data_IF_864012530950
#
_entry.id   IF_864012530950
#
_cell.length_a   1.000
_cell.length_b   1.000
_cell.length_c   1.000
_cell.angle_alpha   90.00
_cell.angle_beta   90.00
_cell.angle_gamma   90.00
#
_symmetry.space_group_name_H-M   'P 1'
#
loop_
_entity.id
_entity.type
_entity.pdbx_description
1 polymer ?
#
# COMPACT_ATOMS: atom_id res chain seq x y z
N UNK A 1 27.16 6.84 -4.37
CA UNK A 1 26.92 5.94 -3.47
C UNK A 1 26.10 4.73 -3.73
N UNK A 2 26.32 3.99 -4.25
CA UNK A 2 25.67 2.41 -4.39
C UNK A 2 25.32 1.89 -3.48
N UNK A 3 24.24 2.64 -2.35
CA UNK A 3 24.05 2.04 -1.18
C UNK A 3 22.98 1.02 -1.04
N UNK A 4 21.80 1.85 -1.45
CA UNK A 4 20.17 1.79 -0.75
C UNK A 4 19.43 1.27 -2.21
N UNK A 5 19.58 1.94 -3.22
CA UNK A 5 19.43 1.71 -4.54
C UNK A 5 18.97 0.29 -4.80
N UNK A 6 20.19 -0.19 -4.11
CA UNK A 6 19.79 -1.93 -4.28
C UNK A 6 19.04 -2.68 -3.91
N UNK A 7 18.18 -2.22 -2.67
CA UNK A 7 16.91 -2.77 -2.34
C UNK A 7 15.81 -2.47 -3.25
N UNK A 8 15.86 -1.64 -4.06
CA UNK A 8 14.98 -1.48 -4.77
C UNK A 8 15.29 -2.44 -6.03
N UNK A 9 16.23 -2.50 -6.81
CA UNK A 9 15.76 -3.11 -7.78
C UNK A 9 15.98 -4.68 -7.67
N UNK A 10 16.85 -4.86 -5.96
CA UNK A 10 16.23 -6.34 -5.90
C UNK A 10 14.50 -7.02 -5.18
N UNK A 11 13.91 -5.97 -5.13
CA UNK A 11 12.97 -5.69 -4.42
C UNK A 11 11.95 -5.97 -5.88
N UNK A 12 12.08 -5.50 -6.67
CA UNK A 12 11.78 -5.62 -8.08
C UNK A 12 11.72 -6.79 -8.78
N UNK A 13 13.22 -7.28 -8.77
CA UNK A 13 13.50 -8.61 -9.22
C UNK A 13 12.72 -9.89 -8.53
N UNK A 14 12.37 -9.77 -7.31
CA UNK A 14 11.77 -10.46 -6.55
C UNK A 14 10.16 -10.49 -6.99
N UNK A 15 9.75 -9.35 -6.97
CA UNK A 15 8.20 -8.72 -7.76
C UNK A 15 7.93 -9.77 -8.72
N UNK A 16 9.00 -9.59 -9.97
CA UNK A 16 8.80 -9.69 -11.11
C UNK A 16 8.50 -12.00 -11.03
N UNK A 17 9.67 -11.86 -10.46
CA UNK A 17 9.66 -13.65 -9.83
C UNK A 17 8.85 -14.38 -9.18
N UNK A 18 7.94 -13.40 -8.64
CA UNK A 18 6.75 -13.78 -7.85
C UNK A 18 5.75 -13.82 -8.68
N UNK A 19 5.19 -12.82 -9.77
CA UNK A 19 4.59 -12.81 -10.66
C UNK A 19 4.75 -14.05 -11.93
N UNK A 20 5.88 -14.54 -12.19
CA UNK A 20 6.76 -15.61 -12.67
C UNK A 20 5.95 -16.94 -12.26
N UNK A 21 6.37 -16.89 -10.63
CA UNK A 21 5.93 -18.06 -9.77
C UNK A 21 3.82 -18.03 -10.20
N UNK A 22 3.59 -17.27 -10.00
CA UNK A 22 1.73 -17.21 -10.07
C UNK A 22 1.45 -17.84 -11.41
N UNK A 23 1.71 -16.74 -12.46
CA UNK A 23 1.36 -17.63 -13.98
C UNK A 23 2.05 -19.00 -13.81
N UNK A 24 2.68 -20.23 -13.36
CA UNK A 24 3.28 -21.21 -12.90
C UNK A 24 2.09 -22.09 -12.47
N UNK A 25 1.26 -21.38 -11.54
CA UNK A 25 0.50 -21.75 -10.72
C UNK A 25 1.46 -22.06 -9.12
N UNK A 26 2.47 -21.86 -9.35
CA UNK A 26 3.21 -22.09 -7.86
C UNK A 26 2.83 -21.03 -6.07
N UNK A 27 1.73 -20.87 -5.76
CA UNK A 27 1.48 -19.98 -5.14
C UNK A 27 2.31 -19.43 -3.27
N UNK A 28 2.72 -20.77 -3.09
CA UNK A 28 3.72 -21.09 -2.13
C UNK A 28 5.32 -19.74 -1.63
N UNK A 29 5.45 -20.39 -3.56
CA UNK A 29 6.67 -19.77 -4.15
C UNK A 29 6.42 -18.40 -4.94
N UNK A 30 5.23 -17.72 -5.06
CA UNK A 30 5.10 -16.67 -5.77
C UNK A 30 4.69 -15.99 -4.34
N UNK A 31 4.06 -16.07 -2.76
CA UNK A 31 4.39 -15.46 -1.54
C UNK A 31 5.48 -15.16 -1.15
N UNK A 32 6.69 -16.21 -1.24
CA UNK A 32 8.07 -16.10 -0.61
C UNK A 32 8.91 -15.13 -1.37
N UNK A 33 8.45 -14.97 -2.72
CA UNK A 33 9.30 -13.64 -3.51
C UNK A 33 8.45 -12.85 -3.06
N UNK A 34 7.26 -12.22 -3.38
CA UNK A 34 6.71 -11.30 -3.01
C UNK A 34 7.09 -10.90 -1.52
N UNK A 35 7.55 -11.18 -0.04
CA UNK A 35 8.02 -11.29 1.33
C UNK A 35 9.11 -10.54 0.88
N UNK A 36 9.97 -11.12 -0.04
CA UNK A 36 11.14 -10.92 0.15
C UNK A 36 11.38 -9.51 -0.55
N UNK A 37 10.63 -9.66 -1.53
CA UNK A 37 10.61 -7.86 -2.13
C UNK A 37 9.65 -6.71 -1.39
N UNK A 38 8.78 -7.06 -0.86
CA UNK A 38 8.07 -6.24 0.03
C UNK A 38 9.37 -5.76 1.81
N UNK A 39 10.22 -6.67 1.66
CA UNK A 39 11.23 -6.41 2.43
C UNK A 39 12.58 -5.56 1.85
N UNK A 40 12.47 -5.40 0.79
CA UNK A 40 13.36 -5.19 0.27
C UNK A 40 13.11 -3.59 0.07
N UNK A 41 11.50 -3.37 -0.48
CA UNK A 41 11.48 -1.62 -0.05
C UNK A 41 10.93 -1.40 0.92
N UNK A 42 10.48 -1.87 1.87
CA UNK A 42 11.19 -1.25 3.04
C UNK A 42 12.02 -1.22 3.73
N UNK A 43 13.29 -1.73 3.22
CA UNK A 43 14.91 -1.29 3.64
C UNK A 43 14.82 -0.07 3.31
N UNK A 44 14.49 -0.07 1.59
CA UNK A 44 14.93 1.28 1.07
C UNK A 44 14.22 2.27 1.47
N UNK A 45 12.81 2.15 1.96
CA UNK A 45 11.89 3.65 2.34
C UNK A 45 12.53 4.26 3.87
N UNK A 46 13.32 2.79 4.51
CA UNK A 46 13.74 3.15 6.04
C UNK A 46 15.35 3.84 6.10
N UNK A 47 15.75 3.32 4.71
CA UNK A 47 17.17 3.71 4.89
C UNK A 47 17.33 4.97 4.04
N UNK A 48 16.86 5.24 2.94
CA UNK A 48 16.73 6.25 2.12
C UNK A 48 17.23 7.69 3.08
N UNK A 49 17.66 8.61 2.66
CA UNK A 49 18.09 9.57 3.02
C UNK A 49 18.36 11.13 2.32
N UNK A 50 17.35 11.12 1.21
CA UNK A 50 17.94 11.98 -0.24
C UNK A 50 16.93 11.52 -1.29
N UNK A 51 15.96 10.83 -1.08
CA UNK A 51 15.66 10.36 -2.33
C UNK A 51 13.83 10.36 -2.32
N UNK A 52 13.07 10.85 -3.84
CA UNK A 52 11.88 10.60 -4.07
C UNK A 52 11.13 9.45 -3.40
N UNK A 53 10.45 9.19 -2.20
CA UNK A 53 10.44 7.90 -1.77
C UNK A 53 8.75 8.22 -2.10
N UNK A 54 7.81 8.61 -2.92
CA UNK A 54 6.82 8.36 -3.31
C UNK A 54 6.99 7.16 -4.13
N UNK A 55 7.34 6.85 -5.30
CA UNK A 55 7.50 6.03 -5.80
C UNK A 55 7.58 4.85 -5.78
N UNK A 56 8.68 4.83 -4.34
CA UNK A 56 8.87 3.22 -3.65
C UNK A 56 8.29 2.81 -2.65
N UNK A 57 7.06 3.87 -2.15
CA UNK A 57 5.96 3.79 -1.33
C UNK A 57 4.73 3.24 -1.97
N UNK A 58 4.69 3.67 -3.71
CA UNK A 58 3.51 3.09 -4.78
C UNK A 58 3.91 1.73 -5.08
N UNK A 59 4.98 1.76 -5.83
CA UNK A 59 5.32 0.02 -5.40
C UNK A 59 5.37 -0.36 -4.44
N UNK A 60 5.79 -0.44 -3.24
CA UNK A 60 5.52 -0.87 -2.06
C UNK A 60 4.31 -1.49 -1.95
N UNK A 61 3.78 -0.38 -1.89
CA UNK A 61 1.94 -0.55 -1.70
C UNK A 61 1.41 -1.93 -2.72
N UNK A 62 1.71 -1.52 -4.47
CA UNK A 62 0.70 -2.30 -5.13
C UNK A 62 1.58 -3.87 -5.01
N UNK A 63 2.71 -4.20 -4.73
CA UNK A 63 3.17 -5.61 -4.17
C UNK A 63 2.48 -6.04 -3.24
N UNK A 64 2.69 -4.89 -2.22
CA UNK A 64 1.21 -5.20 -0.68
C UNK A 64 0.19 -5.88 -0.74
N UNK A 65 -0.90 -5.18 -2.00
CA UNK A 65 -1.88 -5.44 -2.43
C UNK A 65 -1.71 -6.52 -3.00
N UNK A 66 -0.71 -7.14 -4.27
CA UNK A 66 -0.75 -8.37 -4.69
C UNK A 66 -0.40 -9.17 -3.58
N UNK A 67 0.48 -9.50 -2.71
CA UNK A 67 0.83 -10.09 -2.17
C UNK A 67 -0.27 -10.87 -0.81
N UNK A 68 -1.54 -9.52 -0.93
CA UNK A 68 -2.60 -9.70 0.41
C UNK A 68 -3.58 -10.46 -0.81
N UNK A 69 -4.03 -9.96 -1.74
CA UNK A 69 -4.79 -11.16 -2.42
C UNK A 69 -4.51 -12.74 -2.86
N UNK A 70 -3.03 -12.55 -3.38
CA UNK A 70 -2.38 -14.20 -3.54
C UNK A 70 -2.60 -15.03 -1.82
N UNK A 71 -2.36 -14.26 -0.83
CA UNK A 71 -2.58 -14.70 0.61
C UNK A 71 -4.31 -15.16 1.16
N UNK A 72 -4.91 -14.40 0.89
CA UNK A 72 -6.42 -14.13 0.97
C UNK A 72 -7.30 -15.76 1.01
N UNK A 73 -7.10 -16.17 -0.31
CA UNK A 73 -7.45 -17.61 -0.03
C UNK A 73 -7.38 -18.82 0.68
N UNK A 74 -5.73 -18.46 1.45
CA UNK A 74 -5.13 -19.59 1.95
C UNK A 74 -4.51 -19.04 3.65
N UNK A 75 -4.15 -18.00 3.58
CA UNK A 75 -4.56 -17.74 4.97
C UNK A 75 -4.81 -16.02 5.55
N UNK A 76 -5.95 -16.09 5.95
CA UNK A 76 -6.46 -14.78 6.20
C UNK A 76 -5.53 -13.69 7.19
N UNK A 77 -5.21 -14.19 7.90
CA UNK A 77 -3.74 -13.22 8.74
C UNK A 77 -3.09 -12.80 8.01
N UNK A 78 -2.41 -13.12 7.00
CA UNK A 78 -1.07 -13.19 6.45
C UNK A 78 -1.63 -12.22 5.37
N UNK A 79 -2.79 -12.71 4.87
CA UNK A 79 -3.73 -11.61 4.04
C UNK A 79 -3.83 -10.06 4.39
N UNK A 80 -4.42 -9.96 5.55
CA UNK A 80 -4.46 -9.07 6.43
C UNK A 80 -3.30 -8.12 6.89
N UNK A 81 -2.28 -9.14 6.95
CA UNK A 81 -0.51 -8.12 7.74
C UNK A 81 -0.52 -7.48 6.16
N UNK A 82 -0.55 -8.01 5.40
CA UNK A 82 -0.09 -7.57 3.63
C UNK A 82 -0.56 -6.32 3.69
N UNK A 83 -2.08 -6.06 3.78
CA UNK A 83 -3.23 -5.38 3.17
C UNK A 83 -2.83 -4.32 4.56
N UNK A 84 -2.27 -3.96 4.92
CA UNK A 84 -1.93 -2.98 6.43
C UNK A 84 -1.01 -2.66 5.99
N UNK A 85 0.25 -3.61 5.84
CA UNK A 85 1.44 -2.61 5.26
C UNK A 85 1.21 -2.22 3.77
N UNK A 86 0.25 -2.45 3.08
CA UNK A 86 -0.15 -1.81 1.47
C UNK A 86 -0.79 -0.66 2.12
N UNK A 87 -1.96 -0.80 3.00
CA UNK A 87 -2.38 0.97 2.96
C UNK A 87 -1.69 1.95 3.59
N UNK A 88 -0.61 1.43 4.45
CA UNK A 88 0.49 2.44 5.16
C UNK A 88 1.42 2.92 4.39
N UNK A 89 1.86 2.03 3.23
CA UNK A 89 2.72 2.06 2.19
C UNK A 89 2.05 3.50 0.95
N UNK A 90 0.59 2.67 0.58
CA UNK A 90 -0.26 4.02 -0.70
C UNK A 90 -0.40 4.83 -0.40
N UNK A 91 -1.02 5.27 1.21
CA UNK A 91 -1.14 6.06 2.03
C UNK A 91 0.06 7.11 2.20
N UNK A 92 1.62 6.77 1.87
CA UNK A 92 2.73 7.77 2.42
C UNK A 92 2.94 7.82 0.67
N UNK A 93 2.63 7.23 -0.38
CA UNK A 93 2.42 7.38 -1.86
C UNK A 93 1.16 8.36 -2.08
N UNK A 94 0.45 8.78 -1.74
CA UNK A 94 -0.21 9.47 -1.65
C UNK A 94 -0.67 10.82 -1.66
N UNK A 95 -0.53 11.75 -2.86
CA UNK A 95 -0.09 12.91 -3.00
C UNK A 95 -1.38 13.77 -1.98
N UNK A 96 -2.63 13.25 -1.90
CA UNK A 96 -3.63 14.18 -0.76
C UNK A 96 -3.19 13.86 0.37
N UNK A 97 -2.12 13.08 1.39
CA UNK A 97 -2.14 12.86 2.53
C UNK A 97 -3.35 11.91 3.03
N UNK A 98 -4.48 11.83 2.92
CA UNK A 98 -5.71 10.99 3.16
C UNK A 98 -6.80 11.97 2.70
N UNK A 99 -6.68 13.32 2.50
CA UNK A 99 -8.02 14.35 2.08
C UNK A 99 -8.42 14.65 0.70
N UNK A 100 -9.51 13.76 0.87
CA UNK A 100 -10.40 13.79 -0.68
C UNK A 100 -10.60 15.27 -1.23
N UNK A 101 -10.75 16.20 0.02
CA UNK A 101 -10.88 17.73 -0.94
C UNK A 101 -9.80 18.05 -1.73
N UNK A 102 -8.53 17.50 -1.42
CA UNK A 102 -7.35 18.08 -1.47
C UNK A 102 -7.00 16.89 -3.37
N UNK A 103 -7.99 16.21 -3.79
CA UNK A 103 -7.88 15.52 -4.92
C UNK A 103 -7.93 16.36 -6.05
N UNK A 104 -8.39 17.41 -6.17
CA UNK A 104 -9.07 18.39 -7.64
C UNK A 104 -7.85 19.10 -7.29
N UNK A 105 -6.97 19.49 -6.45
CA UNK A 105 -5.76 20.24 -6.82
C UNK A 105 -4.68 19.38 -7.27
N UNK A 106 -4.99 18.01 -6.38
CA UNK A 106 -3.18 17.44 -6.75
C UNK A 106 -3.46 17.14 -8.03
N UNK A 107 -4.34 16.32 -8.72
CA UNK A 107 -4.83 16.17 -10.37
C UNK A 107 -4.03 17.01 -10.79
N UNK A 108 -4.48 18.31 -10.57
CA UNK A 108 -4.41 19.41 -11.71
C UNK A 108 -2.73 19.97 -11.23
N UNK A 109 -2.42 20.23 -10.30
CA UNK A 109 -0.96 21.02 -9.63
C UNK A 109 -0.11 20.01 -9.81
N UNK A 110 -0.36 18.61 -9.94
CA UNK A 110 0.33 17.28 -8.84
C UNK A 110 1.41 17.50 -10.74
N UNK A 111 1.00 18.01 -11.92
CA UNK A 111 1.06 17.27 -13.44
C UNK A 111 2.78 17.76 -13.61
N UNK A 112 2.82 18.99 -12.91
CA UNK A 112 3.98 19.49 -12.61
C UNK A 112 5.41 19.27 -12.55
N UNK A 113 5.29 17.81 -11.78
CA UNK A 113 6.27 17.30 -10.47
C UNK A 113 6.03 15.39 -11.70
N UNK A 114 6.80 15.40 -12.12
CA UNK A 114 7.57 14.09 -13.53
C UNK A 114 7.92 13.07 -12.06
N UNK A 115 7.34 12.08 -11.57
CA UNK A 115 7.92 10.63 -11.04
C UNK A 115 7.53 9.82 -12.17
N UNK A 116 8.67 8.33 -12.27
CA UNK A 116 8.20 7.65 -12.57
C UNK A 116 8.19 6.34 -11.98
N UNK A 117 7.24 5.46 -12.35
CA UNK A 117 6.73 4.55 -11.56
C UNK A 117 7.97 3.24 -11.44
N UNK A 118 8.25 2.62 -10.72
CA UNK A 118 9.48 1.73 -10.17
C UNK A 118 9.02 0.29 -10.77
N UNK A 119 9.27 0.08 -11.81
CA UNK A 119 9.04 -0.86 -12.64
C UNK A 119 10.67 -1.71 -13.32
N UNK A 120 10.40 -3.70 -13.54
CA UNK A 120 11.84 -3.69 -14.11
C UNK A 120 11.29 -3.44 -15.52
N UNK A 121 12.60 -2.82 -16.18
CA UNK A 121 12.66 -2.69 -17.79
C UNK A 121 12.14 -1.76 -18.49
N UNK A 122 10.85 -0.82 -17.93
CA UNK A 122 10.30 -0.01 -17.91
C UNK A 122 10.75 1.59 -17.18
N UNK A 123 11.70 2.17 -17.29
CA UNK A 123 11.68 3.44 -16.33
C UNK A 123 10.95 4.35 -17.14
N UNK A 124 10.12 4.65 -18.24
CA UNK A 124 9.98 5.83 -18.74
C UNK A 124 8.30 6.10 -18.34
N UNK A 125 7.17 4.89 -17.48
CA UNK A 125 6.06 5.10 -17.29
C UNK A 125 6.17 6.15 -16.28
N UNK A 126 5.60 7.29 -16.30
CA UNK A 126 5.19 8.27 -15.41
C UNK A 126 4.29 7.87 -15.08
N UNK A 127 4.21 7.76 -13.08
CA UNK A 127 3.74 8.22 -11.96
C UNK A 127 3.11 8.91 -11.23
N UNK A 128 1.60 9.16 -12.41
CA UNK A 128 1.00 10.41 -11.86
C UNK A 128 0.25 10.47 -10.73
N UNK A 129 -0.38 11.63 -9.76
CA UNK A 129 -1.25 12.12 -9.25
C UNK A 129 -2.68 10.70 -9.21
N UNK A 130 -3.03 10.56 -10.32
CA UNK A 130 -4.33 9.79 -10.41
C UNK A 130 -4.12 8.48 -9.63
N UNK A 131 -2.81 7.88 -10.46
CA UNK A 131 -2.43 6.78 -10.04
C UNK A 131 -2.07 6.36 -8.53
N UNK A 132 -1.85 7.25 -8.05
CA UNK A 132 -1.00 7.01 -6.67
C UNK A 132 -2.40 7.65 -5.42
N UNK A 133 -3.42 8.38 -6.32
CA UNK A 133 -4.58 8.12 -5.18
C UNK A 133 -5.62 7.31 -5.65
N UNK A 134 -5.81 6.32 -6.82
CA UNK A 134 -6.32 5.14 -7.06
C UNK A 134 -5.79 4.11 -6.12
N UNK A 135 -4.02 4.14 -6.37
CA UNK A 135 -3.36 2.92 -5.70
C UNK A 135 -3.71 2.78 -3.93
N UNK A 136 -4.08 3.76 -3.58
CA UNK A 136 -4.56 4.55 -2.11
C UNK A 136 -5.87 4.16 -1.87
N UNK A 137 -6.88 4.47 -2.82
CA UNK A 137 -7.99 4.06 -2.59
C UNK A 137 -8.40 2.71 -2.59
N UNK A 138 -7.63 2.10 -3.61
CA UNK A 138 -7.35 0.34 -3.76
C UNK A 138 -7.18 -0.26 -2.70
N UNK A 139 -6.15 0.06 -1.72
CA UNK A 139 -5.75 -0.15 -0.46
C UNK A 139 -6.67 -0.37 0.44
N UNK A 140 -7.25 0.93 0.79
CA UNK A 140 -8.72 0.79 1.57
C UNK A 140 -9.60 -0.07 1.46
N UNK A 141 -9.81 0.11 0.07
CA UNK A 141 -11.72 -1.25 0.07
C UNK A 141 -10.69 -2.41 -0.11
N UNK A 142 -9.65 -2.71 -0.27
CA UNK A 142 -8.73 -4.08 0.10
C UNK A 142 -9.06 -4.39 1.33
N UNK A 143 -7.95 -3.42 2.11
CA UNK A 143 -8.05 -3.90 3.77
C UNK A 143 -9.89 -3.75 3.69
N UNK A 144 -10.53 -3.12 3.78
CA UNK A 144 -11.94 -3.38 3.94
C UNK A 144 -12.74 -3.87 3.59
N UNK A 145 -12.63 -5.31 2.33
CA UNK A 145 -12.52 -6.61 1.86
C UNK A 145 -12.15 -7.48 2.92
N UNK A 146 -11.16 -7.35 3.09
CA UNK A 146 -10.53 -8.51 4.28
C UNK A 146 -10.76 -8.72 5.69
N UNK A 147 -11.38 -7.34 6.10
CA UNK A 147 -11.61 -6.89 7.88
C UNK A 147 -13.68 -7.55 7.49
N UNK A 148 -13.47 -8.91 8.32
CA UNK A 148 -14.75 -9.35 8.55
C UNK A 148 -15.55 -9.05 9.47
N UNK A 149 -16.69 -10.00 10.42
CA UNK A 149 -17.63 -9.91 11.06
C UNK A 149 -17.06 -11.14 12.10
N UNK A 150 -16.22 -11.99 11.62
CA UNK A 150 -15.96 -12.80 12.51
C UNK A 150 -14.95 -12.27 13.80
N UNK A 151 -14.90 -12.99 14.99
CA UNK A 151 -14.27 -12.65 15.87
C UNK A 151 -12.50 -11.73 15.17
N UNK A 152 -12.89 -10.68 16.16
CA UNK A 152 -12.06 -9.72 16.12
C UNK A 152 -10.63 -10.44 16.18
N UNK A 153 -10.04 -9.83 14.68
CA UNK A 153 -8.27 -10.49 14.21
C UNK A 153 -7.12 -9.65 14.72
N UNK A 154 -7.89 -8.58 15.22
CA UNK A 154 -6.42 -8.13 15.92
C UNK A 154 -6.26 -8.63 17.84
N UNK A 155 -5.47 -8.83 18.28
CA UNK A 155 -4.77 -9.64 19.41
C UNK A 155 -5.15 -8.40 20.38
N UNK A 156 -4.91 -7.18 20.12
CA UNK A 156 -5.95 -6.02 21.02
C UNK A 156 -5.61 -4.37 20.19
N UNK A 157 -6.77 -3.97 20.58
CA UNK A 157 -6.32 -2.25 19.89
C UNK A 157 -5.46 -1.75 20.82
N UNK A 158 -4.79 -1.90 21.51
CA UNK A 158 -3.45 -1.34 21.86
C UNK A 158 -2.46 -2.00 20.95
N UNK A 159 -2.38 -2.85 19.60
CA UNK A 159 -1.58 -3.22 18.80
C UNK A 159 -1.49 -2.67 17.38
N UNK A 160 -2.33 -1.41 17.55
CA UNK A 160 -2.40 -0.63 15.81
C UNK A 160 -1.53 0.29 15.89
N UNK A 161 -1.17 1.16 14.69
CA UNK A 161 -0.51 2.29 14.53
C UNK A 161 -0.85 3.12 13.82
N UNK A 162 -1.34 4.26 13.70
CA UNK A 162 -1.89 5.28 13.49
C UNK A 162 -0.80 5.83 12.05
N UNK A 163 -0.66 5.33 10.52
CA UNK A 163 0.00 6.08 9.82
C UNK A 163 0.38 7.38 10.40
N UNK A 164 1.59 7.88 10.69
CA UNK A 164 2.24 9.07 11.03
C UNK A 164 2.11 9.15 12.29
N UNK A 165 1.81 8.53 12.73
CA UNK A 165 2.03 8.55 14.57
C UNK A 165 3.00 8.30 14.97
N UNK A 166 4.06 9.22 16.54
CA UNK A 166 5.01 8.31 16.95
C UNK A 166 6.18 9.63 16.41
N UNK A 167 6.94 9.41 17.39
CA UNK A 167 8.36 10.07 17.24
C UNK A 167 9.70 9.14 16.31
N UNK A 168 9.49 9.53 14.66
CA UNK A 168 10.79 8.76 14.30
C UNK A 168 9.66 7.70 13.03
N UNK A 169 8.82 8.77 12.25
CA UNK A 169 8.68 8.30 10.22
C UNK A 169 10.43 8.92 10.21
N UNK A 170 10.77 8.13 9.75
CA UNK A 170 12.17 8.43 8.66
C UNK A 170 13.11 8.08 10.30
N UNK A 171 14.23 7.61 9.83
CA UNK A 171 15.80 7.58 10.77
C UNK A 171 15.19 7.18 12.07
N UNK A 172 16.12 5.97 12.14
CA UNK A 172 17.00 6.12 13.30
C UNK A 172 16.37 5.80 15.15
N UNK A 173 15.31 4.81 15.43
CA UNK A 173 15.14 4.21 16.68
C UNK A 173 14.80 2.86 16.64
N UNK A 174 14.25 2.22 15.75
CA UNK A 174 13.14 1.18 15.80
C UNK A 174 13.93 -0.02 14.82
N UNK A 175 14.11 -1.46 15.16
CA UNK A 175 15.34 -2.17 14.56
C UNK A 175 14.08 -2.62 13.01
N UNK A 176 14.41 -3.36 12.24
CA UNK A 176 14.17 -3.26 10.73
C UNK A 176 12.73 -4.41 11.15
N UNK A 177 12.82 -4.90 12.49
CA UNK A 177 11.66 -6.13 12.94
C UNK A 177 10.49 -5.19 13.50
N UNK A 178 10.69 -4.34 14.34
CA UNK A 178 9.77 -3.33 14.98
C UNK A 178 9.03 -2.32 13.72
N UNK A 179 9.75 -1.94 12.75
CA UNK A 179 9.13 -1.32 11.88
C UNK A 179 8.03 -1.89 10.76
N UNK A 180 9.01 -3.60 10.55
CA UNK A 180 7.60 -4.41 9.98
C UNK A 180 6.26 -4.48 11.06
N UNK A 181 6.46 -4.43 11.99
CA UNK A 181 5.28 -4.91 12.95
C UNK A 181 4.75 -3.70 12.92
N UNK A 182 4.90 -2.32 13.24
CA UNK A 182 4.10 -1.43 12.68
C UNK A 182 3.62 -1.45 11.48
N UNK A 183 4.37 -1.84 10.52
CA UNK A 183 3.62 -1.70 9.00
C UNK A 183 2.31 -3.19 8.84
N UNK A 184 2.80 -3.63 9.43
CA UNK A 184 1.88 -5.56 9.80
C UNK A 184 0.81 -4.26 10.38
N UNK A 185 0.54 -3.40 11.19
CA UNK A 185 -0.38 -3.24 12.39
C UNK A 185 -1.03 -1.92 11.94
N UNK A 186 -0.63 -1.33 10.73
CA UNK A 186 -1.22 0.16 10.22
C UNK A 186 -2.83 0.27 10.52
N UNK A 187 -3.29 1.47 10.66
CA UNK A 187 -4.18 2.63 10.73
C UNK A 187 -4.35 3.32 9.79
N UNK A 188 -5.06 3.66 8.97
CA UNK A 188 -5.26 5.15 8.83
C UNK A 188 -5.96 6.36 10.19
N UNK A 189 -5.19 7.41 10.11
CA UNK A 189 -5.34 8.23 10.95
C UNK A 189 -6.97 8.21 11.48
N UNK A 190 -8.00 8.85 10.37
CA UNK A 190 -9.43 8.72 10.53
C UNK A 190 -9.97 7.15 11.12
N UNK A 191 -9.15 6.24 11.16
CA UNK A 191 -9.25 4.84 11.86
C UNK A 191 -9.02 4.74 13.34
N UNK A 192 -8.00 5.63 13.63
CA UNK A 192 -7.61 5.87 15.39
C UNK A 192 -8.48 5.28 15.78
N UNK A 193 -8.29 4.48 16.83
CA UNK A 193 -9.38 3.88 18.24
C UNK A 193 -10.66 3.04 17.31
N UNK A 194 -10.43 3.06 16.29
CA UNK A 194 -12.41 2.32 15.83
C UNK A 194 -11.62 1.11 16.16
N UNK A 195 -12.42 -0.05 16.39
CA UNK A 195 -12.96 -1.39 16.38
C UNK A 195 -12.86 -1.48 14.77
N UNK A 196 -12.60 -3.41 14.15
CA UNK A 196 -12.65 -3.82 13.30
C UNK A 196 -14.22 -3.21 11.95
N UNK A 197 -14.89 -3.76 12.52
CA UNK A 197 -15.98 -3.15 12.45
C UNK A 197 -16.49 -1.48 11.67
N UNK A 198 -15.73 -0.97 12.34
CA UNK A 198 -15.94 0.64 11.90
C UNK A 198 -14.75 1.04 11.11
N UNK A 199 -13.81 0.12 11.31
CA UNK A 199 -12.44 0.62 10.87
C UNK A 199 -13.25 0.08 9.69
N UNK A 200 -13.66 -0.78 9.12
CA UNK A 200 -14.10 -1.50 7.74
C UNK A 200 -14.98 -0.34 6.69
N UNK A 201 -15.76 0.03 7.77
CA UNK A 201 -16.87 1.02 6.85
C UNK A 201 -16.35 2.17 6.74
N UNK A 202 -15.87 2.70 7.91
CA UNK A 202 -14.88 4.17 7.30
C UNK A 202 -14.09 4.03 5.98
N UNK A 203 -13.12 2.56 5.96
CA UNK A 203 -12.36 2.72 4.51
C UNK A 203 -12.96 2.19 3.26
N UNK A 204 -14.36 1.90 3.60
CA UNK A 204 -15.02 1.96 2.57
C UNK A 204 -15.96 3.06 2.03
N UNK A 205 -16.03 3.73 3.23
CA UNK A 205 -16.53 5.42 2.71
C UNK A 205 -15.22 6.45 2.15
N UNK A 206 -14.53 5.95 2.80
CA UNK A 206 -13.32 6.58 2.07
C UNK A 206 -13.09 6.44 0.85
N UNK A 207 -12.51 4.97 0.63
CA UNK A 207 -12.49 4.46 -0.86
C UNK A 207 -13.32 5.04 -1.98
N UNK A 208 -14.80 4.67 -1.50
CA UNK A 208 -15.42 4.94 -2.29
C UNK A 208 -15.81 6.69 -3.02
N UNK A 209 -15.15 7.35 -2.13
CA UNK A 209 -15.14 9.04 -1.69
C UNK A 209 -14.01 9.27 -2.93
N UNK A 210 -12.51 8.58 -2.56
CA UNK A 210 -11.95 8.83 -3.32
C UNK A 210 -12.04 8.48 -4.71
N UNK A 211 -12.41 7.25 -4.89
CA UNK A 211 -13.01 7.01 -6.55
C UNK A 211 -14.16 7.33 -7.19
N UNK A 212 -15.45 8.49 -6.72
CA UNK A 212 -16.11 9.00 -6.94
C UNK A 212 -15.15 10.43 -7.15
N UNK A 213 -14.45 11.37 -6.55
CA UNK A 213 -13.76 12.84 -6.91
C UNK A 213 -12.57 12.39 -7.87
N UNK A 214 -11.75 10.99 -8.12
CA UNK A 214 -11.44 10.96 -9.10
C UNK A 214 -11.93 10.91 -10.20
N UNK A 215 -13.45 10.34 -10.38
CA UNK A 215 -14.36 10.43 -11.61
C UNK A 215 -14.45 11.44 -12.26
N UNK A 216 -14.57 12.28 -11.27
CA UNK A 216 -15.31 13.73 -11.35
C UNK A 216 -13.94 14.58 -11.81
N UNK A 217 -12.91 14.42 -11.33
CA UNK A 217 -11.34 15.41 -11.67
C UNK A 217 -10.95 14.79 -12.90
N UNK A 218 -11.04 13.33 -13.55
CA UNK A 218 -9.97 12.83 -14.26
C UNK A 218 -11.23 11.81 -15.03
N UNK A 219 -12.15 12.37 -15.91
CA UNK A 219 -13.00 11.07 -16.47
C UNK A 219 -12.12 9.96 -17.49
N UNK A 220 -11.20 10.53 -17.84
CA UNK A 220 -10.51 9.41 -18.63
C UNK A 220 -9.65 8.71 -18.47
N UNK A 221 -9.45 8.52 -16.73
CA UNK A 221 -8.37 7.67 -15.96
C UNK A 221 -8.99 6.87 -15.52
N UNK A 222 -8.95 5.73 -16.32
CA UNK A 222 -9.29 4.50 -15.65
C UNK A 222 -8.37 3.46 -14.54
N UNK A 223 -8.93 3.57 -13.01
CA UNK A 223 -8.21 3.02 -11.91
C UNK A 223 -7.96 1.27 -12.24
N UNK A 224 -8.68 1.13 -13.15
CA UNK A 224 -8.60 -0.39 -13.48
C UNK A 224 -10.21 -1.07 -12.77
N UNK A 225 -10.39 -2.66 -12.41
CA UNK A 225 -11.31 -3.57 -11.57
C UNK A 225 -11.13 -3.24 -10.19
N UNK A 226 -12.25 -2.58 -9.44
CA UNK A 226 -12.32 -2.47 -7.89
C UNK A 226 -12.44 -3.97 -7.41
N UNK A 227 -11.76 -4.60 -6.00
CA UNK A 227 -11.85 -5.58 -5.93
C UNK A 227 -13.62 -6.42 -5.47
N UNK A 228 -13.80 -7.57 -5.60
CA UNK A 228 -15.06 -8.05 -5.79
C UNK A 228 -15.46 -7.82 -4.34
N UNK A 229 -16.60 -6.79 -3.73
CA UNK A 229 -16.88 -6.71 -2.96
C UNK A 229 -18.07 -8.17 -2.39
N UNK A 230 -17.53 -9.29 -1.17
CA UNK A 230 -18.18 -10.09 -1.18
C UNK A 230 -19.39 -9.84 -0.51
N UNK A 231 -20.55 -9.64 -0.99
CA UNK A 231 -21.97 -9.62 -0.31
C UNK A 231 -22.15 -10.12 1.20
N UNK A 232 -21.56 -9.60 2.23
CA UNK A 232 -21.93 -9.80 3.43
C UNK A 232 -23.32 -10.03 3.72
#
# INVERSE_FOLDING_TARGET
MPGVERFVQSALRFWEQGRRYEDEGRPLLAARSYTRGLGGFLSYVKLSRTGQLAPAYYAFGALGRETARLCAPRNRHSALQNARMALAASHYADPTCGQVASVEREVHDGRDRTLYALTLGHHDQVLTPEMRIAGAADARDLLASLLGDEAATRPSAMGVWPIGSGDGTGRGRFGYWQDKKRYMQAVLPSCAGLGELRERRCLREEADAYFAELRRVAPHYDPGPRPERGIG
#
